data_IF_414056359383
#
_entry.id   IF_414056359383
#
_cell.length_a   1.000
_cell.length_b   1.000
_cell.length_c   1.000
_cell.angle_alpha   90.00
_cell.angle_beta   90.00
_cell.angle_gamma   90.00
#
_symmetry.space_group_name_H-M   'P 1'
#
loop_
_entity.id
_entity.type
_entity.pdbx_description
1 polymer ?
#
# COMPACT_ATOMS: atom_id res chain seq x y z
N UNK A 1 0.56 -13.83 4.78
CA UNK A 1 1.61 -14.00 3.95
C UNK A 1 3.02 -13.28 4.56
N UNK A 2 4.08 -13.86 4.56
CA UNK A 2 5.39 -13.79 5.15
C UNK A 2 5.99 -12.56 4.77
N UNK A 3 5.97 -11.80 3.39
CA UNK A 3 6.79 -10.51 3.23
C UNK A 3 5.87 -9.02 4.07
N UNK A 4 4.80 -9.34 4.62
CA UNK A 4 3.75 -8.15 4.96
C UNK A 4 4.29 -8.15 6.78
N UNK A 5 5.00 -9.16 7.21
CA UNK A 5 5.05 -9.57 8.82
C UNK A 5 6.32 -8.27 9.36
N UNK A 6 5.56 -7.57 10.06
CA UNK A 6 6.60 -5.99 10.46
C UNK A 6 6.89 -4.97 9.27
N UNK A 7 6.48 -5.16 8.25
CA UNK A 7 6.79 -4.48 6.83
C UNK A 7 6.17 -3.10 7.15
N UNK A 8 4.97 -3.17 8.12
CA UNK A 8 4.28 -1.71 8.27
C UNK A 8 3.70 -1.50 9.63
N UNK A 9 3.37 -0.43 10.58
CA UNK A 9 2.55 -0.35 11.45
C UNK A 9 1.39 0.75 11.55
N UNK A 10 0.03 -0.28 11.83
CA UNK A 10 -1.36 1.09 11.34
C UNK A 10 -1.20 2.09 12.44
N UNK A 11 -1.09 3.45 12.15
CA UNK A 11 -1.21 4.41 13.18
C UNK A 11 -2.27 4.97 12.97
N UNK A 12 -3.02 5.09 12.07
CA UNK A 12 -4.97 5.31 12.31
C UNK A 12 -5.73 4.70 11.18
N UNK A 13 -7.12 4.40 11.71
CA UNK A 13 -8.19 3.97 10.73
C UNK A 13 -9.25 4.48 11.02
N UNK A 14 -9.64 4.59 9.97
CA UNK A 14 -10.95 5.10 10.05
C UNK A 14 -12.01 4.41 8.94
N UNK A 15 -13.64 4.77 8.50
CA UNK A 15 -13.91 3.64 7.40
C UNK A 15 -12.93 4.15 5.85
N UNK A 16 -12.62 5.04 5.68
CA UNK A 16 -12.51 5.64 4.78
C UNK A 16 -10.68 6.01 4.32
N UNK A 17 -9.78 5.56 5.56
CA UNK A 17 -8.94 6.16 5.96
C UNK A 17 -7.74 5.03 6.70
N UNK A 18 -7.05 5.13 5.92
CA UNK A 18 -5.40 4.07 6.78
C UNK A 18 -4.41 5.03 6.69
N UNK A 19 -3.45 5.74 7.88
CA UNK A 19 -2.39 5.71 7.98
C UNK A 19 -1.48 4.93 8.66
N UNK A 20 -0.09 4.84 7.66
CA UNK A 20 0.93 3.73 7.99
C UNK A 20 2.26 4.04 7.85
N UNK A 21 3.06 3.43 8.68
CA UNK A 21 4.74 3.80 8.81
C UNK A 21 4.77 2.39 8.07
N UNK A 22 5.96 2.75 7.50
CA UNK A 22 6.84 1.61 6.40
C UNK A 22 7.61 0.90 7.90
N UNK A 23 8.35 0.22 7.71
CA UNK A 23 9.60 -0.40 8.06
C UNK A 23 10.69 0.24 7.74
N UNK A 24 11.81 0.01 7.80
CA UNK A 24 13.41 0.17 7.56
C UNK A 24 13.62 0.11 6.85
N UNK A 25 14.94 0.07 6.20
CA UNK A 25 15.53 -0.48 5.28
C UNK A 25 16.70 -1.67 5.70
N UNK A 26 16.45 -2.16 6.68
CA UNK A 26 16.62 -3.48 7.22
C UNK A 26 15.66 -4.39 7.25
N UNK A 27 14.48 -4.48 6.84
CA UNK A 27 13.57 -5.36 6.50
C UNK A 27 13.56 -6.37 5.47
N UNK A 28 13.63 -7.42 5.53
CA UNK A 28 14.03 -8.48 4.24
C UNK A 28 13.44 -7.90 2.69
N UNK A 29 12.41 -7.23 2.59
CA UNK A 29 11.42 -6.63 1.37
C UNK A 29 12.22 -5.39 1.19
N UNK A 30 12.59 -4.96 1.89
CA UNK A 30 13.76 -3.40 1.39
C UNK A 30 15.04 -3.73 1.09
N UNK A 31 15.58 -4.58 1.82
CA UNK A 31 17.16 -5.32 1.38
C UNK A 31 16.86 -6.26 0.00
N UNK A 32 15.84 -6.57 -0.56
CA UNK A 32 15.54 -7.43 -1.58
C UNK A 32 15.59 -6.36 -2.74
N UNK A 33 14.81 -5.03 -2.71
CA UNK A 33 14.29 -4.26 -3.58
C UNK A 33 14.38 -2.97 -3.46
N UNK A 34 15.59 -2.20 -3.61
CA UNK A 34 16.52 -3.03 -4.52
C UNK A 34 18.09 -2.55 -3.62
N UNK A 35 18.86 -3.56 -3.98
CA UNK A 35 20.32 -2.75 -2.62
C UNK A 35 20.65 -1.61 -3.45
N UNK A 36 20.74 -0.67 -2.72
CA UNK A 36 21.30 0.65 -2.46
C UNK A 36 20.43 1.68 -3.21
N UNK A 37 19.16 1.03 -3.62
CA UNK A 37 18.10 1.81 -3.63
C UNK A 37 16.55 1.25 -2.78
N UNK A 38 16.11 1.16 -2.49
CA UNK A 38 15.07 0.34 -1.24
C UNK A 38 14.27 1.04 -1.57
N UNK A 39 13.09 0.27 -1.90
CA UNK A 39 11.77 0.52 -2.21
C UNK A 39 10.67 0.02 -2.00
N UNK A 40 9.58 0.22 -1.87
CA UNK A 40 8.55 -0.60 -1.64
C UNK A 40 8.10 -1.25 -3.26
N UNK A 41 8.07 -2.39 -3.19
CA UNK A 41 7.40 -2.99 -4.33
C UNK A 41 6.13 -3.00 -4.94
N UNK A 42 5.90 -2.29 -5.78
CA UNK A 42 4.25 -2.22 -5.90
C UNK A 42 3.23 -3.16 -5.69
N UNK A 43 3.32 -4.34 -6.33
CA UNK A 43 2.66 -5.54 -5.91
C UNK A 43 2.28 -6.02 -3.99
N UNK A 44 3.04 -5.06 -3.67
CA UNK A 44 3.12 -5.14 -1.78
C UNK A 44 1.88 -4.15 -1.84
N UNK A 45 1.95 -3.37 -2.14
CA UNK A 45 1.02 -2.29 -2.07
C UNK A 45 -0.12 -3.19 -2.01
N UNK A 46 -0.77 -3.65 -3.23
CA UNK A 46 -2.15 -4.49 -3.47
C UNK A 46 -2.52 -5.35 -1.86
N UNK A 47 -1.01 -6.01 -1.77
CA UNK A 47 -1.26 -7.15 -1.09
C UNK A 47 -1.22 -5.90 0.98
N UNK A 48 -0.86 -4.97 0.73
CA UNK A 48 -1.48 -4.49 2.10
C UNK A 48 -2.90 -3.99 1.76
N UNK A 49 -3.36 -3.94 0.93
CA UNK A 49 -4.85 -2.74 0.65
C UNK A 49 -5.85 -4.40 0.95
N UNK A 50 -5.37 -5.77 0.25
CA UNK A 50 -5.86 -6.96 0.55
C UNK A 50 -5.95 -7.00 2.30
N UNK A 51 -5.04 -6.70 3.02
CA UNK A 51 -4.74 -6.97 4.48
C UNK A 51 -5.66 -6.11 4.98
N UNK A 52 -5.50 -4.83 4.58
CA UNK A 52 -6.00 -3.37 5.14
C UNK A 52 -7.94 -3.41 5.28
N UNK A 53 -8.39 -3.97 4.03
CA UNK A 53 -9.48 -4.03 3.91
C UNK A 53 -10.59 -5.15 4.56
N UNK A 54 -8.75 -6.32 4.86
CA UNK A 54 -9.75 -7.99 5.11
C UNK A 54 -10.81 -8.67 3.76
N UNK A 55 -10.22 -8.63 2.65
CA UNK A 55 -11.00 -8.99 1.57
C UNK A 55 -9.95 -9.44 0.84
N UNK A 56 -10.30 -10.42 -0.45
CA UNK A 56 -9.78 -11.21 -1.39
C UNK A 56 -9.77 -9.85 -2.93
N UNK A 57 -8.70 -9.67 -3.30
CA UNK A 57 -8.38 -9.09 -4.43
C UNK A 57 -8.93 -10.02 -5.66
N UNK A 58 -9.71 -10.01 -6.60
CA UNK A 58 -9.70 -11.04 -7.79
C UNK A 58 -9.68 -10.66 -8.68
N UNK A 59 -9.47 -8.92 -9.17
CA UNK A 59 -9.49 -8.51 -10.03
C UNK A 59 -8.45 -7.61 -10.47
N UNK A 60 -7.30 -6.76 -10.47
CA UNK A 60 -7.01 -5.49 -10.44
C UNK A 60 -6.93 -4.97 -11.90
N UNK A 61 -7.98 -3.76 -12.08
CA UNK A 61 -8.53 -3.11 -13.39
C UNK A 61 -8.09 -1.80 -13.90
N UNK A 62 -7.23 -1.17 -12.54
CA UNK A 62 -6.09 -0.34 -13.01
C UNK A 62 -4.88 -0.39 -11.84
N UNK A 63 -3.99 -0.57 -12.21
CA UNK A 63 -2.88 0.44 -11.07
C UNK A 63 -1.83 1.01 -11.89
N UNK A 64 -1.54 2.34 -10.83
CA UNK A 64 -0.79 3.49 -11.60
C UNK A 64 0.47 3.45 -10.14
N UNK A 65 1.66 3.40 -10.08
CA UNK A 65 2.61 3.21 -10.06
C UNK A 65 3.31 5.23 -9.89
N UNK A 66 3.04 6.06 -9.37
CA UNK A 66 3.54 7.45 -9.96
C UNK A 66 4.78 8.07 -9.56
N UNK A 67 5.74 7.62 -8.28
CA UNK A 67 6.42 7.85 -7.34
C UNK A 67 6.78 6.76 -6.53
N UNK A 68 8.48 7.27 -6.23
CA UNK A 68 8.79 5.71 -5.29
C UNK A 68 8.68 6.35 -3.58
N UNK A 69 7.89 4.71 -3.33
CA UNK A 69 7.70 4.73 -1.89
C UNK A 69 8.90 4.16 -1.45
N UNK A 70 9.72 4.99 -0.44
CA UNK A 70 11.05 4.20 0.50
C UNK A 70 10.68 3.97 1.70
N UNK A 71 11.57 3.15 2.78
CA UNK A 71 11.73 2.71 4.05
C UNK A 71 11.34 3.82 5.03
N UNK A 72 10.33 3.77 5.88
CA UNK A 72 10.04 4.61 7.12
C UNK A 72 9.05 6.15 6.45
N UNK A 73 8.83 5.79 5.30
CA UNK A 73 7.32 6.82 4.48
C UNK A 73 6.59 6.44 5.46
N UNK A 74 5.57 7.31 5.76
CA UNK A 74 4.41 7.68 5.73
C UNK A 74 3.24 7.88 5.17
N UNK A 75 2.65 6.74 4.91
CA UNK A 75 1.64 6.58 3.82
C UNK A 75 0.12 6.68 4.15
N UNK A 76 -0.46 7.71 3.49
CA UNK A 76 -2.06 7.49 3.80
C UNK A 76 -2.76 6.77 2.39
N UNK A 77 -3.58 6.01 2.67
CA UNK A 77 -4.45 5.03 2.14
C UNK A 77 -5.68 5.64 2.16
N UNK A 78 -6.60 6.14 1.02
CA UNK A 78 -7.84 6.91 0.94
C UNK A 78 -8.98 5.94 -0.09
N UNK A 79 -9.89 5.36 0.32
CA UNK A 79 -10.47 4.64 0.18
C UNK A 79 -11.51 6.00 -1.10
N UNK A 80 -11.96 5.85 -2.48
CA UNK A 80 -12.60 7.16 -2.58
C UNK A 80 -13.85 6.56 -3.65
N UNK A 81 -13.94 5.59 -3.86
CA UNK A 81 -15.34 4.63 -4.53
C UNK A 81 -15.39 3.19 -3.74
N UNK A 82 -15.95 2.66 -3.25
CA UNK A 82 -16.41 1.67 -2.45
C UNK A 82 -18.17 1.11 -3.38
N UNK A 83 -17.83 0.59 -3.97
CA UNK A 83 -19.62 -0.29 -4.63
C UNK A 83 -19.08 -1.56 -3.94
N UNK A 84 -20.56 -2.38 -3.77
CA UNK A 84 -20.21 -3.86 -3.97
C UNK A 84 -19.28 -4.71 -3.84
N UNK A 85 -18.62 -4.25 -5.26
CA UNK A 85 -17.55 -5.25 -6.06
C UNK A 85 -16.43 -4.44 -6.12
N UNK A 86 -16.20 -3.34 -6.48
CA UNK A 86 -15.63 -2.33 -6.87
C UNK A 86 -14.99 -1.10 -5.90
N UNK A 87 -13.62 -1.18 -5.95
CA UNK A 87 -12.68 -0.17 -4.84
C UNK A 87 -11.82 0.46 -5.60
N UNK A 88 -11.68 1.90 -5.27
CA UNK A 88 -10.68 2.66 -5.93
C UNK A 88 -10.15 3.24 -4.37
N UNK A 89 -8.38 3.11 -4.47
CA UNK A 89 -7.48 3.38 -3.34
C UNK A 89 -6.57 4.27 -3.90
N UNK A 90 -6.58 5.29 -3.32
CA UNK A 90 -5.15 6.48 -3.79
C UNK A 90 -4.50 6.48 -2.29
N UNK A 91 -2.95 6.28 -2.69
CA UNK A 91 -1.99 6.25 -2.10
C UNK A 91 -1.24 7.56 -1.98
N UNK A 92 -1.21 8.20 -1.00
CA UNK A 92 -0.90 9.62 -0.42
C UNK A 92 0.75 9.33 0.51
N UNK A 93 1.56 10.35 0.25
CA UNK A 93 2.98 10.39 1.04
C UNK A 93 2.86 11.97 1.17
N UNK A 94 2.57 13.29 2.23
CA UNK A 94 2.79 14.41 2.30
C UNK A 94 1.71 15.03 1.47
N UNK A 95 0.53 15.13 0.84
CA UNK A 95 -0.12 15.78 0.42
C UNK A 95 -0.13 14.95 -1.40
N UNK A 96 1.57 14.05 -1.76
CA UNK A 96 1.48 14.03 -3.18
C UNK A 96 1.08 12.08 -3.28
N UNK A 97 0.46 12.46 -4.20
CA UNK A 97 -0.10 11.29 -4.58
C UNK A 97 0.75 10.03 -5.42
N UNK A 98 1.25 8.81 -4.75
CA UNK A 98 1.88 8.00 -4.75
C UNK A 98 1.50 6.80 -5.64
N UNK A 99 0.55 6.45 -5.34
CA UNK A 99 -0.28 5.65 -6.21
C UNK A 99 -2.15 5.43 -6.34
N UNK A 100 -2.64 4.73 -7.37
CA UNK A 100 -3.68 4.72 -7.81
C UNK A 100 -4.17 2.81 -8.23
N UNK A 101 -4.72 2.45 -7.08
CA UNK A 101 -5.64 1.16 -7.82
C UNK A 101 -7.09 1.27 -7.53
N UNK A 102 -7.43 0.55 -8.90
CA UNK A 102 -8.74 0.07 -8.68
C UNK A 102 -8.93 -1.30 -8.93
N UNK A 103 -9.51 -2.06 -8.07
CA UNK A 103 -9.87 -3.36 -8.24
C UNK A 103 -11.02 -4.18 -7.73
N UNK A 104 -11.53 -5.46 -8.24
CA UNK A 104 -12.82 -6.10 -7.58
C UNK A 104 -12.54 -7.09 -6.80
N UNK A 105 -13.56 -7.13 -6.00
CA UNK A 105 -13.44 -8.64 -4.68
C UNK A 105 -14.28 -9.71 -5.35
#
# INVERSE_FOLDING_TARGET
MELLKDLFTVKEKSDYTYILSLASKNHPVFKAHFLGNEMLAGFLQIDIISLLMCHKIISIKKAKFLSLIKPEDVLEFRITSKDNIKYKVLIYKENKKMSEILYEI
#
